data_IF_707599060637
#
_entry.id   IF_707599060637
#
_cell.length_a   1.000
_cell.length_b   1.000
_cell.length_c   1.000
_cell.angle_alpha   90.00
_cell.angle_beta   90.00
_cell.angle_gamma   90.00
#
_symmetry.space_group_name_H-M   'P 1'
#
loop_
_entity.id
_entity.type
_entity.pdbx_description
1 polymer ?
#
# COMPACT_ATOMS: atom_id res chain seq x y z
N UNK A 1 -21.40 12.02 12.87
CA UNK A 1 -20.70 10.96 12.79
C UNK A 1 -19.58 10.90 12.33
N UNK A 2 -18.25 10.68 12.74
CA UNK A 2 -16.89 10.66 12.57
C UNK A 2 -17.09 9.02 11.69
N UNK A 3 -17.54 8.91 11.24
CA UNK A 3 -17.38 7.37 10.30
C UNK A 3 -16.16 7.56 9.26
N UNK A 4 -15.07 7.97 10.23
CA UNK A 4 -13.41 7.47 8.82
C UNK A 4 -13.79 7.21 7.73
N UNK A 5 -13.19 8.48 6.50
CA UNK A 5 -13.00 8.03 5.10
C UNK A 5 -11.68 7.47 4.78
N UNK A 6 -10.99 6.55 5.89
CA UNK A 6 -10.22 6.41 5.41
C UNK A 6 -10.47 4.58 4.71
N UNK A 7 -11.43 4.10 4.23
CA UNK A 7 -11.86 3.00 3.53
C UNK A 7 -11.93 2.80 1.65
N UNK A 8 -11.90 4.13 1.28
CA UNK A 8 -12.31 4.56 -0.05
C UNK A 8 -10.68 4.52 -0.43
N UNK A 9 -9.49 4.86 0.32
CA UNK A 9 -8.61 4.85 0.32
C UNK A 9 -7.43 3.53 -0.23
N UNK A 10 -7.72 2.61 0.68
CA UNK A 10 -7.22 1.34 1.02
C UNK A 10 -7.65 0.70 -0.13
N UNK A 11 -9.07 0.66 -0.57
CA UNK A 11 -9.74 0.04 -1.94
C UNK A 11 -8.62 0.01 -3.35
N UNK A 12 -8.39 1.39 -3.32
CA UNK A 12 -7.99 1.72 -4.25
C UNK A 12 -6.26 1.27 -4.27
N UNK A 13 -5.77 1.33 -3.33
CA UNK A 13 -4.87 0.72 -3.32
C UNK A 13 -4.34 -0.77 -3.18
N UNK A 14 -5.05 -1.55 -2.95
CA UNK A 14 -5.56 -3.11 -2.93
C UNK A 14 -5.44 -3.25 -4.30
N UNK A 15 -6.48 -2.57 -4.88
CA UNK A 15 -6.16 -2.73 -6.30
C UNK A 15 -4.88 -2.78 -7.20
N UNK A 16 -3.93 -1.63 -7.17
CA UNK A 16 -2.47 -1.14 -7.49
C UNK A 16 -1.54 -2.14 -7.47
N UNK A 17 -1.88 -2.83 -5.89
CA UNK A 17 -0.85 -3.56 -5.24
C UNK A 17 -1.38 -5.30 -5.99
N UNK A 18 -2.78 -5.45 -6.11
CA UNK A 18 -2.80 -6.82 -6.86
C UNK A 18 -2.68 -6.63 -8.13
N UNK A 19 -2.52 -5.52 -8.76
CA UNK A 19 -2.16 -5.07 -10.29
C UNK A 19 -0.64 -5.95 -10.58
N UNK A 20 0.09 -4.93 -9.57
CA UNK A 20 1.50 -5.14 -9.84
C UNK A 20 1.99 -6.44 -9.21
N UNK A 21 1.08 -7.26 -8.75
CA UNK A 21 1.75 -8.59 -7.86
C UNK A 21 0.89 -9.62 -9.16
N UNK A 22 0.46 -9.15 -10.04
CA UNK A 22 -0.27 -10.16 -11.31
C UNK A 22 0.56 -9.70 -11.92
N UNK A 23 1.31 -8.65 -12.59
CA UNK A 23 1.77 -7.87 -13.54
C UNK A 23 3.20 -8.41 -13.03
N UNK A 24 3.63 -8.93 -12.40
CA UNK A 24 4.91 -9.02 -11.72
C UNK A 24 5.83 -8.05 -11.47
N UNK A 25 5.53 -6.70 -11.76
CA UNK A 25 6.28 -5.42 -11.09
C UNK A 25 6.95 -5.23 -9.98
N UNK A 26 7.45 -4.22 -10.07
CA UNK A 26 8.09 -3.67 -8.93
C UNK A 26 7.22 -2.29 -8.30
N UNK A 27 6.50 -2.96 -7.10
CA UNK A 27 6.43 -1.92 -6.46
C UNK A 27 7.42 -0.89 -5.27
N UNK A 28 7.14 0.11 -5.91
CA UNK A 28 7.52 1.39 -5.47
C UNK A 28 6.50 2.01 -4.12
N UNK A 29 7.14 1.73 -2.89
CA UNK A 29 6.03 1.83 -1.87
C UNK A 29 6.25 2.79 -0.85
N UNK A 30 5.54 3.94 -0.04
CA UNK A 30 5.76 4.54 0.88
C UNK A 30 5.00 4.56 2.08
N UNK A 31 5.75 3.98 2.97
CA UNK A 31 4.58 3.65 4.46
C UNK A 31 5.18 4.39 5.79
N UNK A 32 4.61 4.19 6.39
CA UNK A 32 4.90 4.29 7.62
C UNK A 32 5.35 3.66 8.92
N UNK A 33 6.52 3.83 9.21
CA UNK A 33 7.18 2.66 10.20
C UNK A 33 8.38 3.45 11.12
N UNK A 34 7.32 4.29 11.99
CA UNK A 34 8.46 5.13 13.01
C UNK A 34 9.08 6.27 12.38
N UNK A 35 8.38 6.63 10.97
CA UNK A 35 8.79 7.35 10.11
C UNK A 35 8.35 7.27 8.71
N UNK A 36 8.52 8.01 7.49
CA UNK A 36 8.48 8.06 6.40
C UNK A 36 9.54 6.76 5.33
N UNK A 37 9.23 5.81 5.39
CA UNK A 37 10.02 4.83 4.44
C UNK A 37 9.52 4.26 3.77
N UNK A 38 10.91 4.73 2.55
CA UNK A 38 10.33 4.05 1.25
C UNK A 38 10.99 2.41 1.01
N UNK A 39 10.06 1.66 0.34
CA UNK A 39 10.28 0.25 0.01
C UNK A 39 10.23 0.09 -1.92
N UNK A 40 11.13 -0.32 -2.55
CA UNK A 40 11.22 -0.60 -3.70
C UNK A 40 11.73 -2.37 -4.33
N UNK A 41 10.63 -2.83 -4.43
CA UNK A 41 10.93 -4.28 -4.60
C UNK A 41 9.88 -4.87 -5.18
N UNK A 42 9.37 -6.43 -5.43
CA UNK A 42 8.80 -7.24 -6.15
C UNK A 42 7.66 -7.58 -5.08
N UNK A 43 6.65 -7.69 -5.40
CA UNK A 43 5.40 -7.97 -4.43
C UNK A 43 5.08 -9.95 -4.55
N UNK A 44 6.16 -10.44 -3.02
CA UNK A 44 5.86 -11.72 -3.52
C UNK A 44 4.56 -12.94 -3.09
N UNK A 45 4.23 -11.85 -1.40
CA UNK A 45 2.78 -12.20 -1.28
C UNK A 45 1.61 -10.84 -1.01
N UNK A 46 0.85 -11.11 -1.46
CA UNK A 46 -0.60 -10.28 -1.13
C UNK A 46 -1.60 -10.75 -0.50
N UNK A 47 -1.81 -10.09 1.02
CA UNK A 47 -2.67 -10.16 1.65
C UNK A 47 -3.53 -9.74 1.82
N UNK A 48 -5.07 -9.37 1.89
CA UNK A 48 -6.29 -9.16 1.67
C UNK A 48 -7.23 -9.33 2.77
N UNK A 49 -6.61 -9.51 3.85
CA UNK A 49 -7.95 -10.04 5.22
C UNK A 49 -7.88 -9.18 5.87
N UNK A 50 -9.10 -7.96 5.50
CA UNK A 50 -9.27 -6.81 6.15
C UNK A 50 -8.91 -6.23 6.64
N UNK A 51 -8.99 -6.12 7.91
CA UNK A 51 -8.18 -5.00 8.89
C UNK A 51 -6.77 -5.38 9.31
N UNK A 52 -6.22 -7.22 8.70
CA UNK A 52 -5.18 -7.20 8.69
C UNK A 52 -3.93 -7.33 7.23
N UNK A 53 -4.77 -6.89 6.57
CA UNK A 53 -4.40 -6.39 5.18
C UNK A 53 -2.72 -6.36 4.75
N UNK A 54 -2.09 -7.03 4.60
CA UNK A 54 -0.40 -7.19 4.16
C UNK A 54 0.12 -7.58 2.90
N UNK A 55 1.47 -7.17 2.63
CA UNK A 55 2.21 -7.34 1.24
C UNK A 55 3.57 -7.38 1.69
N UNK A 56 4.49 -9.15 1.52
CA UNK A 56 5.28 -9.27 1.46
C UNK A 56 6.19 -9.16 0.38
N UNK A 57 7.62 -8.16 0.57
CA UNK A 57 8.34 -7.91 -0.70
C UNK A 57 9.24 -9.14 -0.45
N UNK A 58 9.93 -9.24 -1.98
CA UNK A 58 10.88 -10.63 -2.20
C UNK A 58 12.08 -10.33 -1.23
N UNK A 59 12.54 -8.92 -1.16
CA UNK A 59 13.21 -8.97 -0.07
C UNK A 59 13.08 -9.55 1.28
N UNK A 60 12.39 -9.55 1.68
CA UNK A 60 11.75 -10.33 3.32
C UNK A 60 10.64 -9.18 3.57
N UNK A 61 10.73 -8.34 3.36
CA UNK A 61 9.68 -6.74 4.10
C UNK A 61 8.56 -6.95 3.98
N UNK A 62 8.06 -6.99 5.37
CA UNK A 62 6.27 -7.46 5.44
C UNK A 62 5.93 -5.93 6.05
N UNK A 63 5.01 -5.37 4.82
CA UNK A 63 4.28 -3.87 4.86
C UNK A 63 2.78 -4.00 4.81
N UNK A 64 2.50 -3.35 6.15
CA UNK A 64 1.11 -3.60 6.28
C UNK A 64 0.19 -2.17 5.32
N UNK A 65 -1.02 -2.97 4.82
CA UNK A 65 -1.71 -1.95 3.35
C UNK A 65 -2.10 -0.38 4.13
N UNK A 66 -2.28 -0.90 5.41
CA UNK A 66 -3.20 0.73 6.42
C UNK A 66 -1.98 1.63 6.72
N UNK A 67 -0.53 0.90 6.51
CA UNK A 67 0.19 2.15 6.86
C UNK A 67 1.05 2.53 5.77
N UNK A 68 0.67 1.94 4.44
CA UNK A 68 1.14 2.79 2.88
C UNK A 68 0.00 4.05 2.65
N UNK A 69 1.23 4.65 2.36
CA UNK A 69 1.17 6.23 2.13
C UNK A 69 0.92 6.34 0.78
N UNK A 70 1.85 5.79 -0.58
CA UNK A 70 1.71 5.71 -1.78
C UNK A 70 2.34 4.35 -2.46
N UNK A 71 1.94 4.23 -3.54
CA UNK A 71 2.18 3.09 -4.22
C UNK A 71 2.51 3.59 -5.84
N UNK A 72 4.04 3.77 -6.48
CA UNK A 72 4.20 3.80 -7.49
C UNK A 72 3.89 5.27 -7.61
N UNK A 73 4.57 6.71 -6.89
CA UNK A 73 4.27 8.05 -6.76
C UNK A 73 2.85 7.77 -6.92
N UNK A 74 1.78 7.53 -6.66
CA UNK A 74 0.65 7.55 -6.62
C UNK A 74 -0.02 7.75 -5.56
N UNK A 75 -0.44 8.70 -4.91
CA UNK A 75 -1.03 8.93 -3.70
C UNK A 75 -1.92 9.31 -3.38
N UNK A 76 -2.49 9.11 -1.86
CA UNK A 76 -3.63 9.22 -1.46
C UNK A 76 -4.56 10.55 -2.54
N UNK A 77 -5.83 10.75 -2.99
CA UNK A 77 -6.13 11.66 -3.60
C UNK A 77 -6.54 12.60 -2.39
N UNK A 78 -6.24 12.04 -1.35
CA UNK A 78 -6.91 13.38 0.24
C UNK A 78 -5.70 14.36 0.09
N UNK A 79 -4.39 14.21 -0.50
CA UNK A 79 -3.31 14.89 -0.30
C UNK A 79 -2.87 15.81 -1.72
N UNK A 80 -3.78 15.50 -2.30
CA UNK A 80 -4.39 16.03 -3.48
C UNK A 80 -5.38 17.86 -3.72
N UNK A 81 -5.49 17.97 -2.51
CA UNK A 81 -6.31 19.27 -2.44
C UNK A 81 -5.24 20.49 -2.06
N UNK A 82 -4.31 20.93 -2.47
CA UNK A 82 -3.00 22.41 -2.35
C UNK A 82 -3.78 23.17 -3.17
#
# INVERSE_FOLDING_TARGET
MDSRKTLVVTETFRQILLELHEAKEKASLLYDDDGLTRADDFIQEYKADGDNSYILLENGQKILINRVIAVNGTFLSQYSEC
#
